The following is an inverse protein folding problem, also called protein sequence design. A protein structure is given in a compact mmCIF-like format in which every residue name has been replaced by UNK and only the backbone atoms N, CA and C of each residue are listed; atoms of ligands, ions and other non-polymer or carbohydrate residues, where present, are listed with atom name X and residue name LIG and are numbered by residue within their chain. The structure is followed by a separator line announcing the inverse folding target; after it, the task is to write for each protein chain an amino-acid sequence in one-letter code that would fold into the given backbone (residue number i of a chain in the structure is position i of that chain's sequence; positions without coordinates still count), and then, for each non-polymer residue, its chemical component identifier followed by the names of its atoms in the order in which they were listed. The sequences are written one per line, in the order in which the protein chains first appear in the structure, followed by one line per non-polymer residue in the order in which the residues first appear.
data_IF_689939333444
#
_entry.id   IF_689939333444
#
_cell.length_a   1.000
_cell.length_b   1.000
_cell.length_c   1.000
_cell.angle_alpha   90.00
_cell.angle_beta   90.00
_cell.angle_gamma   90.00
#
_symmetry.space_group_name_H-M   'P 1'
#
loop_
_entity.id
_entity.type
_entity.pdbx_description
1 polymer ?
#
# COMPACT_ATOMS: atom_id res chain seq x y z
N UNK A 1 30.85 -10.07 -13.02
CA UNK A 1 30.89 -9.53 -12.25
C UNK A 1 29.72 -9.97 -11.12
N UNK A 2 29.20 -11.16 -10.61
CA UNK A 2 27.97 -11.49 -10.04
C UNK A 2 27.50 -10.81 -8.93
N UNK A 3 26.63 -9.38 -8.79
CA UNK A 3 26.31 -9.27 -7.22
C UNK A 3 25.08 -10.02 -7.09
N UNK A 4 24.92 -11.00 -6.89
CA UNK A 4 23.55 -12.00 -6.42
C UNK A 4 23.57 -11.96 -4.84
N UNK A 5 23.88 -10.96 -4.14
CA UNK A 5 23.61 -10.99 -2.78
C UNK A 5 21.93 -11.45 -2.72
N UNK A 6 21.59 -12.18 -2.44
CA UNK A 6 20.95 -13.13 -1.79
C UNK A 6 20.32 -13.12 -0.63
N UNK A 7 19.52 -12.35 -0.09
CA UNK A 7 18.62 -12.21 1.46
C UNK A 7 19.15 -13.63 1.94
N UNK A 8 19.43 -13.82 3.02
CA UNK A 8 20.00 -15.03 3.51
C UNK A 8 18.88 -15.43 4.83
N UNK A 9 17.32 -16.28 4.41
CA UNK A 9 16.62 -16.04 5.33
C UNK A 9 17.36 -16.71 6.56
N UNK A 10 16.68 -16.42 7.67
CA UNK A 10 17.53 -16.61 9.08
C UNK A 10 16.28 -17.21 9.71
N UNK A 11 15.51 -18.30 9.61
CA UNK A 11 14.49 -18.88 10.52
C UNK A 11 14.61 -18.35 12.12
N UNK A 12 15.90 -18.48 12.80
CA UNK A 12 15.75 -18.34 14.07
C UNK A 12 15.55 -16.83 14.65
N UNK A 13 15.07 -15.94 13.89
CA UNK A 13 15.21 -14.23 14.56
C UNK A 13 13.42 -14.72 14.97
N UNK A 14 13.61 -13.90 16.28
CA UNK A 14 13.18 -13.95 17.59
C UNK A 14 10.98 -13.26 16.38
N UNK A 15 11.27 -12.40 15.19
CA UNK A 15 10.02 -12.17 14.61
C UNK A 15 9.42 -13.25 13.43
N UNK A 16 9.97 -14.64 13.24
CA UNK A 16 9.49 -15.79 12.60
C UNK A 16 8.97 -16.50 13.30
N UNK A 17 7.66 -16.57 12.94
CA UNK A 17 6.23 -17.82 13.09
C UNK A 17 6.15 -18.80 12.44
N UNK A 18 5.70 -19.53 12.38
CA UNK A 18 5.48 -21.49 11.86
C UNK A 18 5.44 -20.57 10.36
N UNK A 19 4.46 -19.66 10.01
CA UNK A 19 4.30 -19.23 8.71
C UNK A 19 3.71 -17.88 8.31
N UNK A 20 4.17 -17.10 9.62
CA UNK A 20 3.57 -15.54 9.97
C UNK A 20 5.04 -14.61 10.55
N UNK A 21 4.51 -13.32 10.85
CA UNK A 21 5.76 -12.33 11.35
C UNK A 21 4.84 -12.01 12.78
N UNK A 22 5.81 -12.54 13.76
CA UNK A 22 5.65 -12.24 15.23
C UNK A 22 5.97 -10.82 15.25
N UNK A 23 5.11 -9.82 16.17
CA UNK A 23 5.81 -8.46 16.35
C UNK A 23 6.96 -8.84 17.85
N UNK A 24 8.11 -8.39 17.76
CA UNK A 24 8.91 -8.51 19.08
C UNK A 24 8.34 -8.15 19.74
N UNK A 25 7.59 -6.97 20.29
CA UNK A 25 6.72 -6.40 21.18
C UNK A 25 5.31 -6.73 20.81
N UNK A 26 4.54 -7.14 21.46
CA UNK A 26 3.08 -7.34 21.72
C UNK A 26 3.32 -5.49 22.57
N UNK A 27 2.82 -4.49 21.62
CA UNK A 27 2.71 -3.16 22.88
C UNK A 27 1.19 -3.75 23.10
N UNK A 28 1.51 -3.39 24.47
CA UNK A 28 0.07 -3.36 25.05
C UNK A 28 -0.82 -2.54 24.75
N UNK A 29 -2.26 -2.72 24.54
CA UNK A 29 -3.50 -2.01 24.05
C UNK A 29 -3.15 -0.43 25.43
N UNK A 30 -2.58 -0.55 26.56
CA UNK A 30 -2.46 0.80 27.46
C UNK A 30 -1.60 1.53 26.68
N UNK A 31 -0.11 1.07 25.97
CA UNK A 31 0.95 1.42 25.17
C UNK A 31 0.00 2.18 23.68
N UNK A 32 -0.39 1.42 23.13
CA UNK A 32 -0.75 2.10 22.22
C UNK A 32 -2.15 3.54 22.08
N UNK A 33 -2.81 2.87 23.58
CA UNK A 33 -3.73 3.90 23.85
C UNK A 33 -2.82 5.46 24.58
N UNK A 34 -1.70 5.40 24.86
CA UNK A 34 -0.85 6.55 25.75
C UNK A 34 -0.34 6.62 23.74
N UNK A 35 0.05 6.10 22.91
CA UNK A 35 0.36 6.64 21.68
C UNK A 35 -0.83 7.93 21.17
N UNK A 36 -1.97 7.04 21.38
CA UNK A 36 -3.17 7.50 20.80
C UNK A 36 -3.46 9.19 21.27
N UNK A 37 -3.34 9.22 22.57
CA UNK A 37 -3.32 10.71 23.15
C UNK A 37 -2.15 11.77 22.92
N UNK A 38 -1.23 10.60 23.03
CA UNK A 38 0.38 11.67 22.20
C UNK A 38 0.78 12.53 21.36
N UNK A 39 0.50 11.63 20.39
CA UNK A 39 0.67 11.98 18.77
C UNK A 39 -0.15 12.87 18.36
N UNK A 40 -1.03 13.56 19.22
CA UNK A 40 -2.23 14.60 18.03
C UNK A 40 -3.31 13.66 17.76
N UNK A 41 -3.93 14.90 16.60
CA UNK A 41 -4.71 14.71 15.78
C UNK A 41 -4.17 13.91 14.48
N UNK A 42 -4.41 13.13 13.91
CA UNK A 42 -4.37 12.58 12.46
C UNK A 42 -4.13 13.82 11.51
N UNK A 43 -3.36 14.29 10.44
CA UNK A 43 -3.66 15.48 9.47
C UNK A 43 -5.21 15.18 8.59
N UNK A 44 -5.69 16.29 8.67
CA UNK A 44 -7.26 16.23 8.35
C UNK A 44 -6.92 16.35 6.64
N UNK A 45 -7.74 14.65 5.99
CA UNK A 45 -7.59 14.91 4.59
C UNK A 45 -8.73 15.52 4.16
N UNK A 46 -8.54 16.40 2.96
CA UNK A 46 -9.41 17.02 2.31
C UNK A 46 -10.12 16.50 1.96
N UNK A 47 -11.90 16.98 2.21
CA UNK A 47 -13.16 15.69 1.62
C UNK A 47 -13.09 15.90 0.34
N UNK A 48 -12.44 16.59 -0.49
CA UNK A 48 -12.25 16.75 -1.68
C UNK A 48 -11.12 15.67 -2.59
N UNK A 49 -10.34 15.29 -1.66
CA UNK A 49 -8.97 14.39 -2.26
C UNK A 49 -9.69 13.10 -1.92
N UNK A 50 -11.24 12.58 -0.53
CA UNK A 50 -11.48 11.77 -0.30
C UNK A 50 -12.54 11.10 -1.80
N UNK A 51 -13.22 12.70 -1.59
CA UNK A 51 -14.06 12.01 -3.16
C UNK A 51 -13.59 11.90 -4.28
N UNK A 52 -12.51 11.93 -4.26
CA UNK A 52 -11.68 11.46 -5.56
C UNK A 52 -11.30 9.87 -5.64
N UNK A 53 -11.17 9.60 -4.72
CA UNK A 53 -10.76 8.08 -3.98
C UNK A 53 -12.14 7.20 -4.54
N UNK A 54 -13.04 8.09 -3.97
CA UNK A 54 -14.61 7.12 -3.66
C UNK A 54 -15.31 7.85 -4.85
N UNK A 55 -15.16 8.22 -5.68
CA UNK A 55 -15.98 8.66 -7.00
C UNK A 55 -16.05 7.25 -7.84
N UNK A 56 -16.67 7.19 -8.72
CA UNK A 56 -17.04 6.46 -10.09
C UNK A 56 -15.87 6.46 -10.53
N UNK A 57 -14.82 5.83 -11.62
CA UNK A 57 -13.89 5.73 -12.21
C UNK A 57 -14.13 6.65 -13.76
N UNK A 58 -13.32 7.26 -14.11
CA UNK A 58 -13.48 8.17 -15.44
C UNK A 58 -13.03 7.26 -16.57
N UNK A 59 -13.47 5.93 -17.29
CA UNK A 59 -13.27 5.17 -18.28
C UNK A 59 -12.75 5.99 -19.48
N UNK A 60 -13.11 6.95 -20.30
CA UNK A 60 -12.91 8.32 -21.47
C UNK A 60 -11.25 8.33 -20.58
N UNK A 61 -11.00 8.40 -19.66
CA UNK A 61 -9.71 9.43 -18.93
C UNK A 61 -8.66 7.92 -19.11
N UNK A 62 -8.80 6.80 -18.52
CA UNK A 62 -8.24 5.39 -18.65
C UNK A 62 -7.76 5.21 -20.31
N UNK A 63 -8.57 5.29 -21.15
CA UNK A 63 -8.47 5.34 -22.37
C UNK A 63 -7.65 6.47 -23.42
N UNK A 64 -7.66 7.65 -22.66
CA UNK A 64 -6.91 8.74 -23.65
C UNK A 64 -5.30 8.43 -23.14
N UNK A 65 -4.46 9.23 -24.15
CA UNK A 65 -3.49 9.53 -23.96
C UNK A 65 -2.87 10.30 -22.40
N UNK A 66 -1.94 9.52 -21.58
CA UNK A 66 -1.25 9.89 -19.92
C UNK A 66 -0.09 11.07 -20.57
N UNK A 67 -0.35 11.58 -20.88
CA UNK A 67 0.60 12.78 -21.41
C UNK A 67 1.12 13.60 -19.85
N UNK A 68 0.15 13.98 -19.31
CA UNK A 68 0.64 13.87 -17.61
C UNK A 68 0.63 12.73 -16.70
N UNK A 69 1.09 11.92 -15.50
CA UNK A 69 1.53 10.94 -14.74
C UNK A 69 -0.34 10.98 -13.59
N UNK A 70 -0.91 9.98 -14.04
CA UNK A 70 -2.17 9.78 -13.29
C UNK A 70 -2.37 8.34 -12.70
N UNK A 71 -3.33 8.29 -11.94
CA UNK A 71 -3.26 7.16 -10.91
C UNK A 71 -4.49 6.42 -11.24
N UNK A 72 -5.27 5.35 -11.35
CA UNK A 72 -6.30 4.70 -10.16
C UNK A 72 -6.58 3.81 -9.36
N UNK A 73 -7.44 3.83 -8.75
CA UNK A 73 -7.51 3.15 -7.60
C UNK A 73 -7.70 1.48 -8.17
N UNK A 74 -7.75 0.88 -8.09
CA UNK A 74 -8.49 -0.65 -8.31
C UNK A 74 -8.78 -1.39 -7.33
N UNK A 75 -8.27 -1.62 -6.20
CA UNK A 75 -8.25 -1.75 -4.45
C UNK A 75 -7.28 -1.78 -3.96
N UNK A 76 -7.57 -2.68 -2.45
CA UNK A 76 -6.26 -2.78 -1.82
C UNK A 76 -4.61 -2.04 -2.19
N UNK A 77 -3.79 -2.04 -2.20
CA UNK A 77 -2.27 -1.57 -2.64
C UNK A 77 -2.40 -1.73 -4.20
N UNK A 78 -3.31 -1.86 -4.73
CA UNK A 78 -3.30 -1.74 -6.40
C UNK A 78 -3.75 -0.76 -7.35
N UNK A 79 -2.82 -0.43 -7.73
CA UNK A 79 -3.14 0.96 -8.42
C UNK A 79 -2.55 1.00 -10.34
N UNK A 80 -3.63 1.22 -10.98
CA UNK A 80 -3.14 1.81 -12.33
C UNK A 80 -2.72 2.66 -12.22
N UNK A 81 -1.11 3.11 -13.19
CA UNK A 81 -0.66 4.07 -13.43
C UNK A 81 -0.04 4.53 -14.60
N UNK A 82 -0.67 5.23 -14.91
CA UNK A 82 -0.20 5.39 -16.84
C UNK A 82 0.38 7.12 -16.44
N UNK A 83 1.75 6.90 -17.77
CA UNK A 83 2.24 8.01 -18.30
C UNK A 83 2.89 7.94 -19.35
N UNK A 84 2.77 8.40 -20.84
CA UNK A 84 3.68 8.32 -21.53
C UNK A 84 3.45 7.47 -22.59
N UNK A 85 2.52 6.92 -22.50
CA UNK A 85 1.91 5.57 -23.04
C UNK A 85 2.35 4.39 -22.32
N UNK A 86 2.82 4.38 -21.12
CA UNK A 86 3.36 3.60 -20.14
C UNK A 86 2.20 2.85 -19.59
N UNK A 87 1.65 2.00 -18.84
CA UNK A 87 0.54 1.30 -18.32
C UNK A 87 1.67 0.08 -17.00
N UNK A 88 1.37 0.64 -15.78
CA UNK A 88 1.74 -0.41 -15.03
C UNK A 88 0.63 -0.42 -13.58
N UNK A 89 0.82 -1.32 -13.08
CA UNK A 89 0.73 -2.21 -11.93
C UNK A 89 0.88 -2.11 -10.61
N UNK A 90 0.75 -1.81 -9.36
CA UNK A 90 1.67 -1.50 -8.19
C UNK A 90 0.38 -3.07 -7.74
N UNK A 91 1.21 -3.73 -6.65
CA UNK A 91 1.42 -4.87 -6.13
C UNK A 91 -0.10 -5.99 -6.84
N UNK A 92 -0.04 -6.18 -7.62
CA UNK A 92 -1.47 -6.74 -8.59
C UNK A 92 -1.93 -7.76 -7.56
N UNK A 93 -3.34 -7.35 -7.13
CA UNK A 93 -3.52 -8.47 -6.05
C UNK A 93 -5.21 -8.51 -6.70
N UNK A 94 -5.05 -9.16 -7.80
CA UNK A 94 -6.63 -9.55 -8.99
C UNK A 94 -6.87 -10.74 -8.47
N UNK A 95 -6.79 -11.55 -7.82
CA UNK A 95 -7.36 -13.42 -7.13
C UNK A 95 -7.84 -13.04 -6.20
N UNK A 96 -9.29 -13.31 -6.46
CA UNK A 96 -10.68 -14.16 -5.37
C UNK A 96 -9.69 -14.97 -5.27
N UNK A 97 -9.16 -14.90 -3.71
CA UNK A 97 -9.06 -16.09 -3.12
C UNK A 97 -10.72 -15.98 -1.58
N UNK A 98 -11.52 -17.10 -2.53
CA UNK A 98 -12.18 -17.33 -1.68
C UNK A 98 -12.06 -18.82 -0.88
#
# INVERSE_FOLDING_TARGET
MNHTRGFIFDAAKKHHGKNSFKSKSLTSFTKWLKMRFKEGRYPLVDQAEIATIAGETDLRLIHSSADLPRATWIGHATMLVQYRGINFLTDPHLTDHL
#
